data_IF_192306824420
#
_entry.id   IF_192306824420
#
_cell.length_a   1.000
_cell.length_b   1.000
_cell.length_c   1.000
_cell.angle_alpha   90.00
_cell.angle_beta   90.00
_cell.angle_gamma   90.00
#
_symmetry.space_group_name_H-M   'P 1'
#
loop_
_entity.id
_entity.type
_entity.pdbx_description
1 polymer ?
#
# COMPACT_ATOMS: atom_id res chain seq x y z
N UNK A 1 -13.93 -0.61 22.08
CA UNK A 1 -14.01 -1.17 20.85
C UNK A 1 -12.63 -1.29 20.38
N UNK A 2 -12.19 -2.54 20.06
CA UNK A 2 -10.61 -3.41 19.97
C UNK A 2 -10.67 -2.70 18.14
N UNK A 3 -9.57 -1.98 18.00
CA UNK A 3 -9.09 -1.43 16.98
C UNK A 3 -7.91 -2.12 16.52
N UNK A 4 -8.25 -2.68 15.61
CA UNK A 4 -7.26 -3.88 14.60
C UNK A 4 -6.66 -3.11 14.44
N UNK A 5 -5.19 -4.18 14.09
CA UNK A 5 -3.60 -3.83 14.05
C UNK A 5 -4.06 -3.94 12.43
N UNK A 6 -2.83 -3.07 11.59
CA UNK A 6 -2.80 -3.03 10.37
C UNK A 6 -2.41 -4.24 9.48
N UNK A 7 -2.21 -5.19 10.55
CA UNK A 7 -2.07 -6.75 9.70
C UNK A 7 -2.98 -7.79 9.97
N UNK A 8 -4.17 -7.63 10.80
CA UNK A 8 -4.83 -7.97 11.10
C UNK A 8 -6.26 -7.35 9.50
N UNK A 9 -5.77 -5.85 9.40
CA UNK A 9 -6.90 -5.80 8.11
C UNK A 9 -5.90 -6.43 6.79
N UNK A 10 -4.81 -6.43 7.00
CA UNK A 10 -3.84 -6.89 5.34
C UNK A 10 -4.76 -8.39 5.51
N UNK A 11 -5.22 -9.66 6.60
CA UNK A 11 -5.54 -11.02 6.29
C UNK A 11 -6.85 -10.78 5.55
N UNK A 12 -7.90 -9.62 6.17
CA UNK A 12 -9.19 -9.62 5.25
C UNK A 12 -8.91 -8.90 3.88
N UNK A 13 -7.72 -8.20 3.85
CA UNK A 13 -6.93 -7.81 2.29
C UNK A 13 -7.22 -9.02 1.64
N UNK A 14 -5.88 -9.92 2.10
CA UNK A 14 -5.59 -11.25 1.75
C UNK A 14 -6.91 -12.55 1.49
N UNK A 15 -8.05 -12.12 1.78
CA UNK A 15 -9.28 -12.76 1.48
C UNK A 15 -10.10 -11.73 0.33
N UNK A 16 -9.53 -10.77 0.02
CA UNK A 16 -10.24 -10.01 -1.39
C UNK A 16 -11.17 -9.18 -0.54
N UNK A 17 -11.47 -8.73 1.08
CA UNK A 17 -12.25 -7.71 1.41
C UNK A 17 -11.56 -6.34 1.03
N UNK A 18 -12.52 -5.43 0.21
CA UNK A 18 -12.20 -4.34 -0.48
C UNK A 18 -12.72 -3.41 0.69
N UNK A 19 -13.37 -3.40 1.75
CA UNK A 19 -13.49 -2.66 3.09
C UNK A 19 -12.39 -2.27 3.35
N UNK A 20 -11.93 -4.10 4.01
CA UNK A 20 -10.26 -3.77 4.59
C UNK A 20 -9.54 -3.14 3.87
N UNK A 21 -9.46 -3.26 2.28
CA UNK A 21 -7.99 -2.63 1.86
C UNK A 21 -8.47 -0.99 1.75
N UNK A 22 -10.09 -0.47 1.50
CA UNK A 22 -10.02 0.97 1.93
C UNK A 22 -9.78 1.53 3.35
N UNK A 23 -9.81 0.70 4.55
CA UNK A 23 -9.51 1.32 5.51
C UNK A 23 -7.81 0.99 5.78
N UNK A 24 -7.28 -0.01 5.20
CA UNK A 24 -5.78 0.17 4.74
C UNK A 24 -5.37 1.08 3.85
N UNK A 25 -6.10 1.61 3.07
CA UNK A 25 -5.68 2.76 2.29
C UNK A 25 -5.63 3.80 2.97
N UNK A 26 -6.69 4.66 3.91
CA UNK A 26 -6.49 5.52 4.96
C UNK A 26 -5.70 5.64 5.74
N UNK A 27 -5.32 4.49 6.25
CA UNK A 27 -3.95 4.73 7.52
C UNK A 27 -2.69 4.66 6.61
N UNK A 28 -2.75 4.44 5.85
CA UNK A 28 -1.01 4.19 5.22
C UNK A 28 -0.72 5.08 4.02
N UNK A 29 -1.79 4.87 3.12
CA UNK A 29 -1.42 6.04 1.86
C UNK A 29 -1.31 7.29 2.40
N UNK A 30 -0.88 7.71 2.81
CA UNK A 30 -1.15 9.39 3.33
C UNK A 30 0.83 9.75 3.90
N UNK A 31 0.58 8.58 4.56
CA UNK A 31 2.69 8.09 4.92
C UNK A 31 3.07 7.41 4.13
N UNK A 32 2.66 7.01 2.81
CA UNK A 32 3.55 6.49 2.16
C UNK A 32 3.55 7.74 1.03
N UNK A 33 2.33 8.49 0.89
CA UNK A 33 3.03 10.23 0.16
C UNK A 33 4.10 10.58 0.35
N UNK A 34 3.84 10.82 2.07
CA UNK A 34 5.12 11.79 2.48
C UNK A 34 6.30 11.25 1.97
N UNK A 35 6.89 9.59 2.33
CA UNK A 35 7.45 9.01 2.21
C UNK A 35 8.20 9.13 0.57
N UNK A 36 7.25 8.90 -0.32
CA UNK A 36 7.51 8.91 -1.08
C UNK A 36 8.10 10.43 -2.20
N UNK A 37 7.23 11.38 -1.50
CA UNK A 37 7.37 12.74 -1.62
C UNK A 37 8.95 13.19 -0.86
N UNK A 38 9.41 12.87 0.05
CA UNK A 38 10.67 12.96 0.62
C UNK A 38 11.53 12.43 -0.17
N UNK A 39 11.56 11.14 -0.77
CA UNK A 39 12.52 10.53 -1.82
C UNK A 39 12.38 10.94 -3.20
N UNK A 40 11.66 11.75 -3.40
CA UNK A 40 11.10 11.80 -5.06
C UNK A 40 11.53 13.34 -5.21
N UNK A 41 10.99 14.18 -4.54
CA UNK A 41 10.82 15.77 -4.36
C UNK A 41 9.82 16.25 -5.05
N UNK A 42 8.83 15.21 -6.22
CA UNK A 42 7.97 15.86 -7.02
C UNK A 42 6.58 15.43 -6.00
N UNK A 43 5.54 15.90 -6.07
CA UNK A 43 4.38 15.71 -5.44
C UNK A 43 3.69 14.63 -6.87
N UNK A 44 3.64 14.74 -7.99
CA UNK A 44 3.36 14.09 -8.70
C UNK A 44 3.52 12.79 -8.64
N UNK A 45 4.82 12.28 -8.40
CA UNK A 45 5.44 11.38 -8.68
C UNK A 45 5.51 10.40 -7.18
N UNK A 46 5.41 11.74 -6.18
CA UNK A 46 4.92 10.91 -4.79
C UNK A 46 3.75 10.07 -4.72
N UNK A 47 2.42 10.71 -5.37
CA UNK A 47 1.48 10.48 -5.33
C UNK A 47 1.08 8.82 -6.01
N UNK A 48 1.80 8.81 -7.13
CA UNK A 48 2.04 7.74 -8.24
C UNK A 48 2.53 6.72 -7.62
N UNK A 49 4.01 6.63 -7.08
CA UNK A 49 4.55 6.19 -6.51
C UNK A 49 4.11 5.49 -5.00
N UNK A 50 3.22 6.32 -4.80
CA UNK A 50 2.45 5.92 -3.26
C UNK A 50 1.12 4.61 -3.61
N UNK A 51 0.99 5.27 -5.12
CA UNK A 51 -0.68 4.45 -5.41
C UNK A 51 -0.41 3.09 -6.25
N UNK A 52 0.91 3.09 -6.69
CA UNK A 52 1.76 1.79 -7.27
C UNK A 52 1.75 0.45 -5.66
N UNK A 53 2.61 1.47 -5.03
CA UNK A 53 2.85 0.68 -4.02
C UNK A 53 1.61 -0.22 -3.22
N UNK A 54 0.45 0.78 -3.07
CA UNK A 54 -1.13 -0.19 -2.59
C UNK A 54 -1.50 -0.65 -3.64
N UNK A 55 -1.79 -0.70 -4.81
CA UNK A 55 -1.86 -1.56 -5.68
C UNK A 55 -1.30 -3.04 -5.71
N UNK A 56 0.47 -2.67 -5.46
CA UNK A 56 1.18 -4.50 -5.27
C UNK A 56 0.83 -5.00 -4.05
N UNK A 57 0.04 -4.05 -3.08
CA UNK A 57 -0.10 -4.75 -1.70
C UNK A 57 -1.48 -5.38 -1.91
N UNK A 58 -2.57 -4.87 -2.75
CA UNK A 58 -3.68 -5.39 -3.48
C UNK A 58 -3.55 -6.92 -3.54
N UNK A 59 -2.62 -6.91 -4.86
CA UNK A 59 -2.15 -7.73 -5.79
C UNK A 59 -1.45 -8.94 -4.76
N UNK A 60 -0.54 -8.90 -4.13
CA UNK A 60 0.06 -9.65 -3.28
C UNK A 60 0.09 -10.04 -1.52
N UNK A 61 -1.24 -9.41 -1.65
CA UNK A 61 -1.91 -9.85 0.40
C UNK A 61 -1.89 -10.88 0.33
N UNK A 62 -2.45 -11.73 -0.70
CA UNK A 62 -2.37 -13.32 -0.21
C UNK A 62 -1.31 -13.68 -0.15
N UNK A 63 -0.05 -13.54 -0.81
CA UNK A 63 0.89 -13.82 -0.49
C UNK A 63 1.99 -13.77 0.60
N UNK A 64 1.10 -12.84 1.34
CA UNK A 64 2.28 -12.27 2.64
C UNK A 64 2.02 -13.06 3.73
N UNK A 65 3.26 -13.16 3.89
CA UNK A 65 3.49 -13.94 5.91
C UNK A 65 2.13 -12.93 6.63
N UNK A 66 0.86 -13.67 7.19
CA UNK A 66 0.08 -13.03 7.89
C UNK A 66 0.99 -12.80 9.21
N UNK A 67 0.51 -11.79 10.02
CA UNK A 67 0.90 -11.20 11.40
C UNK A 67 2.72 -10.65 10.93
N UNK A 68 3.21 -10.71 10.01
CA UNK A 68 4.37 -9.99 10.43
C UNK A 68 4.74 -9.27 11.14
N UNK A 69 4.44 -8.43 11.89
CA UNK A 69 4.78 -6.50 12.30
C UNK A 69 5.20 -5.76 11.41
N UNK A 70 5.44 -6.55 9.70
CA UNK A 70 6.69 -5.74 9.01
C UNK A 70 6.31 -4.95 7.97
N UNK A 71 4.31 -4.57 7.93
CA UNK A 71 3.70 -4.34 7.14
C UNK A 71 4.83 -2.74 6.84
N UNK A 72 4.54 -2.26 7.32
CA UNK A 72 5.19 -0.76 7.09
C UNK A 72 6.75 -0.60 6.46
N UNK A 73 7.40 -1.74 6.72
CA UNK A 73 8.95 -2.02 6.11
C UNK A 73 8.80 -2.65 4.81
N UNK A 74 7.74 -3.28 4.32
CA UNK A 74 7.39 -3.96 3.13
C UNK A 74 7.22 -3.20 2.20
N UNK A 75 6.13 -1.72 2.78
CA UNK A 75 5.45 -0.97 2.14
C UNK A 75 6.84 0.09 1.30
N UNK A 76 7.69 0.43 2.58
CA UNK A 76 9.01 1.30 1.89
C UNK A 76 9.40 0.51 0.77
N UNK A 77 10.27 -0.85 1.24
CA UNK A 77 10.56 -1.81 0.10
C UNK A 77 10.06 -1.67 -0.83
N UNK A 78 8.69 -2.00 -0.81
CA UNK A 78 8.08 -1.71 -2.25
C UNK A 78 8.05 -0.63 -3.30
N UNK A 79 7.98 0.94 -2.53
CA UNK A 79 8.52 2.52 -2.38
C UNK A 79 9.49 2.39 -3.56
N UNK A 80 10.79 1.27 -3.37
CA UNK A 80 11.90 1.65 -4.41
C UNK A 80 12.68 3.13 -4.22
N UNK A 81 12.73 3.85 -3.12
CA UNK A 81 13.64 4.66 -2.42
C UNK A 81 14.80 5.26 -3.50
N UNK A 82 15.32 5.00 -4.70
CA UNK A 82 15.67 5.10 -5.51
C UNK A 82 17.17 5.85 -5.50
N UNK A 83 18.30 5.76 -5.11
CA UNK A 83 19.25 7.49 -4.87
C UNK A 83 19.07 7.97 -6.12
N UNK A 84 18.82 8.95 -6.11
CA UNK A 84 18.57 10.15 -6.82
C UNK A 84 17.13 10.94 -6.68
N UNK A 85 17.35 12.31 -6.57
CA UNK A 85 16.55 13.48 -6.63
C UNK A 85 16.85 14.26 -5.47
N UNK A 86 17.78 15.45 -6.23
CA UNK A 86 18.19 16.89 -5.01
C UNK A 86 16.72 17.35 -4.37
N UNK A 87 17.17 17.83 -3.37
CA UNK A 87 15.84 18.27 -2.73
C UNK A 87 15.13 19.45 -2.93
N UNK A 88 14.20 19.64 -4.13
CA UNK A 88 13.26 20.38 -4.11
C UNK A 88 11.96 19.93 -3.14
N UNK A 89 11.96 21.29 -2.30
CA UNK A 89 10.77 21.40 -1.46
C UNK A 89 9.63 20.60 -2.50
N UNK A 90 9.39 19.76 -2.16
CA UNK A 90 7.88 19.20 -2.63
C UNK A 90 6.77 19.84 -2.74
N UNK A 91 5.89 20.62 -3.94
CA UNK A 91 4.75 21.30 -3.28
C UNK A 91 3.63 19.99 -2.28
N UNK A 92 3.04 20.69 -1.32
CA UNK A 92 2.86 20.05 0.07
C UNK A 92 1.40 19.70 -0.75
N UNK A 93 1.77 18.22 -0.44
CA UNK A 93 0.36 17.23 -0.76
C UNK A 93 -0.66 17.56 0.43
N UNK A 94 -1.75 18.36 0.07
CA UNK A 94 -2.95 18.45 0.57
C UNK A 94 -4.09 17.31 0.89
N UNK A 95 -4.98 17.69 1.98
CA UNK A 95 -6.24 16.46 2.11
C UNK A 95 -7.20 16.16 0.98
N UNK A 96 -6.80 16.92 -0.16
CA UNK A 96 -7.98 16.60 -0.89
C UNK A 96 -7.21 15.67 -1.99
N UNK A 97 -5.85 15.86 -2.68
CA UNK A 97 -5.02 14.96 -2.55
C UNK A 97 -5.24 13.56 -2.60
N UNK A 98 -4.99 13.59 -0.77
CA UNK A 98 -5.11 12.19 -0.56
C UNK A 98 -6.45 11.35 -0.60
N UNK A 99 -7.60 12.12 -0.25
CA UNK A 99 -9.03 11.53 -0.73
C UNK A 99 -9.11 11.57 -1.97
N UNK A 100 -8.32 11.88 -2.92
CA UNK A 100 -8.71 11.74 -4.59
C UNK A 100 -7.74 10.02 -4.38
N UNK A 101 -6.36 10.20 -3.79
CA UNK A 101 -5.49 9.06 -4.60
C UNK A 101 -6.33 8.09 -3.57
N UNK A 102 -7.12 7.83 -2.22
CA UNK A 102 -7.48 6.70 -1.71
C UNK A 102 -8.88 6.02 -2.87
N UNK A 103 -9.36 7.06 -3.34
CA UNK A 103 -10.60 6.68 -4.59
C UNK A 103 -10.46 6.00 -5.69
N UNK A 104 -8.90 6.66 -5.92
CA UNK A 104 -8.91 6.52 -7.15
C UNK A 104 -8.51 4.94 -7.33
N UNK A 105 -7.07 4.56 -5.82
CA UNK A 105 -6.57 3.32 -5.47
C UNK A 105 -7.82 2.23 -5.77
N UNK A 106 -8.57 2.77 -4.77
CA UNK A 106 -9.71 1.70 -4.03
C UNK A 106 -10.39 0.97 -5.89
N UNK A 107 -10.85 1.96 -6.20
CA UNK A 107 -11.28 2.06 -7.38
C UNK A 107 -10.93 1.08 -8.25
N UNK A 108 -9.67 1.37 -8.62
CA UNK A 108 -8.72 0.46 -9.40
C UNK A 108 -8.77 -0.73 -8.87
N UNK A 109 -8.00 -1.51 -7.58
CA UNK A 109 -8.18 -2.71 -7.06
C UNK A 109 -9.10 -3.51 -7.17
N UNK A 110 -10.86 -2.49 -6.99
CA UNK A 110 -12.03 -3.21 -7.48
C UNK A 110 -12.40 -3.95 -8.30
N UNK A 111 -11.49 -3.94 -9.56
CA UNK A 111 -11.71 -4.83 -10.71
C UNK A 111 -10.32 -5.52 -11.27
N UNK A 112 -9.43 -5.67 -10.59
CA UNK A 112 -8.06 -5.94 -10.24
C UNK A 112 -8.30 -7.28 -9.69
N UNK A 113 -7.70 -8.52 -10.44
CA UNK A 113 -7.51 -9.55 -9.42
C UNK A 113 -6.29 -10.11 -8.68
N UNK A 114 -6.60 -10.20 -7.58
CA UNK A 114 -5.06 -11.00 -6.48
C UNK A 114 -4.64 -12.02 -6.95
N UNK A 115 -3.02 -11.95 -6.90
CA UNK A 115 -2.22 -13.24 -6.96
C UNK A 115 -2.98 -14.86 -6.02
N UNK A 116 -3.09 -15.37 -7.07
CA UNK A 116 -3.36 -17.01 -5.75
C UNK A 116 -2.25 -17.13 -5.15
N UNK A 117 -1.95 -17.58 -3.99
CA UNK A 117 -1.58 -18.61 -3.35
C UNK A 117 -1.69 -19.72 -4.34
N UNK A 118 -0.54 -20.47 -4.82
CA UNK A 118 -0.25 -21.24 -5.54
C UNK A 118 -0.96 -22.70 -4.48
N UNK A 119 -1.52 -23.65 -5.01
CA UNK A 119 -1.86 -24.69 -4.03
C UNK A 119 -1.02 -25.66 -2.82
N UNK A 120 0.31 -25.36 -4.16
CA UNK A 120 1.19 -26.40 -3.60
C UNK A 120 2.02 -25.33 -2.69
N UNK A 121 1.97 -23.79 -2.26
CA UNK A 121 2.99 -23.67 -1.53
C UNK A 121 2.16 -23.39 -0.10
N UNK A 122 0.87 -23.59 -0.05
CA UNK A 122 0.19 -24.12 1.41
C UNK A 122 0.22 -25.69 2.12
N UNK A 123 0.39 -26.35 1.02
CA UNK A 123 0.82 -27.80 1.19
C UNK A 123 3.06 -27.97 1.49
N UNK A 124 3.44 -27.30 1.28
CA UNK A 124 4.92 -27.87 1.27
C UNK A 124 5.80 -26.67 2.23
N UNK A 125 5.46 -25.22 2.19
CA UNK A 125 6.02 -24.32 3.12
C UNK A 125 5.71 -23.16 3.87
N UNK A 126 6.15 -23.36 4.88
CA UNK A 126 7.04 -23.79 5.95
C UNK A 126 6.74 -23.86 7.49
#
# INVERSE_FOLDING_TARGET
MLALSDDEILDFVAAGSMRAFAVLCVRKLPWLALCAANAHGDRARALDGAARVMIKVWENAPLWPPRSGRLDRRLLDLLEAGPGGGGQKADAIDDEDIAALIRQVVGDCASRPQKRAGWLDRLFGG
#
